data_IF_667674130911
#
_entry.id   IF_667674130911
#
_cell.length_a   1.000
_cell.length_b   1.000
_cell.length_c   1.000
_cell.angle_alpha   90.00
_cell.angle_beta   90.00
_cell.angle_gamma   90.00
#
_symmetry.space_group_name_H-M   'P 1'
#
loop_
_entity.id
_entity.type
_entity.pdbx_description
1 polymer ?
#
# COMPACT_ATOMS: atom_id res chain seq x y z
N UNK A 1 14.53 4.12 -5.20
CA UNK A 1 15.30 2.33 -4.92
C UNK A 1 14.91 1.63 -5.83
N UNK A 2 15.72 0.66 -6.28
CA UNK A 2 15.43 -0.57 -6.72
C UNK A 2 15.07 -1.90 -5.88
N UNK A 3 14.74 -3.28 -6.09
CA UNK A 3 13.82 -4.19 -5.84
C UNK A 3 15.05 -4.57 -4.68
N UNK A 4 16.44 -5.11 -5.12
CA UNK A 4 16.86 -5.49 -3.81
C UNK A 4 17.03 -4.18 -2.97
N UNK A 5 17.69 -2.56 -3.29
CA UNK A 5 17.64 -2.33 -2.32
C UNK A 5 16.17 -2.13 -1.35
N UNK A 6 15.54 -2.69 -1.95
CA UNK A 6 13.77 -2.38 -1.06
C UNK A 6 14.10 -3.85 -0.35
N UNK A 7 14.42 -4.88 -0.59
CA UNK A 7 14.77 -6.21 0.07
C UNK A 7 15.52 -5.81 0.97
N UNK A 8 17.06 -5.52 1.13
CA UNK A 8 17.92 -5.00 1.96
C UNK A 8 17.32 -4.39 2.96
N UNK A 9 16.23 -3.70 3.11
CA UNK A 9 15.66 -2.37 3.61
C UNK A 9 14.71 -3.41 4.46
N UNK A 10 13.86 -4.44 3.87
CA UNK A 10 12.90 -5.23 4.71
C UNK A 10 13.57 -6.27 5.72
N UNK A 11 14.89 -6.24 5.18
CA UNK A 11 16.28 -7.37 5.80
C UNK A 11 16.69 -6.42 6.92
N UNK A 12 17.35 -5.45 7.12
CA UNK A 12 17.86 -4.85 7.71
C UNK A 12 16.66 -4.07 8.92
N UNK A 13 15.29 -4.12 8.71
CA UNK A 13 13.93 -3.43 9.65
C UNK A 13 13.78 -4.84 10.31
N UNK A 14 13.97 -5.94 9.85
CA UNK A 14 13.43 -7.37 10.38
C UNK A 14 11.99 -7.56 9.87
N UNK A 15 11.81 -6.99 8.94
CA UNK A 15 10.00 -7.49 8.61
C UNK A 15 10.23 -8.32 7.63
N UNK A 16 11.34 -8.75 7.25
CA UNK A 16 11.39 -10.35 6.66
C UNK A 16 11.80 -11.37 7.98
N UNK A 17 10.88 -12.10 8.20
CA UNK A 17 11.11 -13.37 8.96
C UNK A 17 11.39 -15.02 8.76
N UNK A 18 12.19 -15.47 8.80
CA UNK A 18 12.44 -16.81 7.79
C UNK A 18 12.36 -17.52 8.92
N UNK A 19 11.19 -18.44 9.09
CA UNK A 19 10.82 -19.66 10.10
C UNK A 19 9.39 -20.43 9.47
N UNK A 20 8.62 -20.96 10.13
CA UNK A 20 7.50 -21.97 9.58
C UNK A 20 6.41 -21.28 10.13
N UNK A 21 5.73 -20.89 9.04
CA UNK A 21 4.93 -20.00 9.40
C UNK A 21 3.25 -20.15 8.81
N UNK A 22 2.38 -20.31 9.66
CA UNK A 22 0.90 -20.74 9.01
C UNK A 22 -0.16 -19.18 8.86
N UNK A 23 -0.23 -18.95 7.66
CA UNK A 23 -0.78 -17.83 7.01
C UNK A 23 -2.26 -18.28 7.40
N UNK A 24 -3.00 -16.95 7.43
CA UNK A 24 -4.16 -16.67 7.78
C UNK A 24 -5.46 -17.70 6.62
N UNK A 25 -5.01 -17.73 5.39
CA UNK A 25 -4.97 -18.80 4.53
C UNK A 25 -5.54 -20.07 4.85
N UNK A 26 -4.53 -20.55 5.79
CA UNK A 26 -4.26 -22.07 6.92
C UNK A 26 -2.99 -22.70 5.77
N UNK A 27 -2.44 -21.71 4.80
CA UNK A 27 -1.05 -22.18 4.02
C UNK A 27 0.26 -22.37 4.57
N UNK A 28 1.27 -22.44 4.81
CA UNK A 28 2.45 -22.03 5.37
C UNK A 28 3.22 -21.61 4.00
N UNK A 29 4.33 -21.31 4.97
CA UNK A 29 5.37 -20.48 4.07
C UNK A 29 6.44 -20.47 4.81
N UNK A 30 7.60 -20.33 4.44
CA UNK A 30 8.81 -20.61 5.22
C UNK A 30 8.92 -18.99 5.57
N UNK A 31 8.57 -17.91 4.85
CA UNK A 31 9.22 -16.63 5.30
C UNK A 31 7.20 -16.01 5.52
N UNK A 32 7.98 -15.12 6.54
CA UNK A 32 6.88 -13.82 6.97
C UNK A 32 7.02 -12.33 6.99
N UNK A 33 6.41 -11.57 6.59
CA UNK A 33 6.65 -10.41 6.57
C UNK A 33 5.36 -9.58 7.24
N UNK A 34 6.45 -8.68 8.57
CA UNK A 34 6.18 -8.37 9.69
C UNK A 34 6.21 -6.89 9.27
N UNK A 35 5.28 -6.36 8.54
CA UNK A 35 4.83 -4.87 7.81
C UNK A 35 5.34 -3.95 8.73
N UNK A 36 4.84 -4.13 10.30
CA UNK A 36 5.15 -3.01 10.86
C UNK A 36 6.82 -2.99 11.41
N UNK A 37 6.83 -3.82 11.57
CA UNK A 37 9.03 -3.59 11.48
C UNK A 37 9.42 -2.89 11.08
N UNK A 38 8.76 -2.70 9.18
CA UNK A 38 9.16 -1.31 8.42
C UNK A 38 8.77 -0.31 8.55
N UNK A 39 7.22 -0.53 9.01
CA UNK A 39 6.64 1.13 9.50
C UNK A 39 6.95 1.64 10.49
N UNK A 40 7.34 0.98 11.54
CA UNK A 40 8.00 1.64 12.88
C UNK A 40 9.03 2.46 12.76
N UNK A 41 9.88 1.72 11.29
CA UNK A 41 11.25 2.76 11.73
C UNK A 41 11.17 3.75 10.28
N UNK A 42 11.53 5.21 11.13
CA UNK A 42 11.51 6.58 10.39
C UNK A 42 12.28 6.55 9.25
N UNK A 43 13.46 5.58 8.85
CA UNK A 43 14.06 5.78 8.01
C UNK A 43 14.10 4.95 6.61
N UNK A 44 13.30 3.78 7.42
CA UNK A 44 12.85 3.24 6.30
C UNK A 44 11.56 3.35 5.52
N UNK A 45 10.75 3.75 6.57
CA UNK A 45 9.61 4.36 5.95
C UNK A 45 9.57 5.59 5.61
N UNK A 46 10.71 6.32 5.63
CA UNK A 46 10.66 7.90 4.68
C UNK A 46 11.41 7.34 3.48
N UNK A 47 12.29 6.12 3.26
CA UNK A 47 13.03 5.51 1.58
C UNK A 47 11.88 5.28 1.00
N UNK A 48 10.83 4.29 1.67
CA UNK A 48 9.71 3.76 0.78
C UNK A 48 8.76 4.82 0.42
N UNK A 49 8.43 5.32 1.22
CA UNK A 49 7.51 7.04 0.95
C UNK A 49 7.85 7.43 -0.28
N UNK A 50 9.27 8.18 -0.16
CA UNK A 50 10.11 8.97 -1.39
C UNK A 50 10.12 7.81 -2.54
N UNK A 51 10.13 6.56 -2.20
CA UNK A 51 10.23 6.07 -3.41
C UNK A 51 9.13 5.55 -4.69
N UNK A 52 7.99 5.49 -3.27
CA UNK A 52 6.62 5.56 -3.82
C UNK A 52 6.16 6.84 -4.70
N UNK A 53 6.26 8.06 -4.08
CA UNK A 53 6.34 9.47 -4.54
C UNK A 53 6.73 9.64 -5.83
N UNK A 54 8.26 8.94 -5.83
CA UNK A 54 8.67 8.97 -7.58
C UNK A 54 8.10 9.07 -8.28
N UNK A 55 7.12 8.04 -8.48
CA UNK A 55 6.28 6.93 -9.62
C UNK A 55 5.55 8.06 -9.84
N UNK A 56 5.26 9.38 -9.21
CA UNK A 56 4.01 10.06 -9.90
C UNK A 56 4.97 11.89 -10.14
N UNK A 57 6.27 11.74 -9.80
CA UNK A 57 6.64 12.96 -9.46
C UNK A 57 6.42 13.82 -10.61
N UNK A 58 5.88 13.77 -11.97
CA UNK A 58 5.56 14.34 -12.96
C UNK A 58 4.10 14.93 -13.16
N UNK A 59 3.31 14.33 -11.95
CA UNK A 59 2.16 14.30 -12.40
C UNK A 59 1.94 15.41 -11.44
N UNK A 60 0.43 16.16 -11.46
CA UNK A 60 0.03 16.66 -10.39
C UNK A 60 -1.28 15.81 -9.11
N UNK A 61 -0.52 15.38 -7.86
CA UNK A 61 -1.47 14.47 -7.11
C UNK A 61 -1.89 15.78 -6.08
N UNK A 62 -3.07 15.66 -5.81
CA UNK A 62 -3.71 16.55 -4.81
C UNK A 62 -3.97 15.74 -3.38
N UNK A 63 -4.39 14.74 -4.01
CA UNK A 63 -4.99 13.57 -2.57
C UNK A 63 -3.94 12.03 -2.93
N UNK A 64 -3.18 12.02 -1.72
CA UNK A 64 -3.18 10.36 -1.09
C UNK A 64 -4.11 9.87 0.00
N UNK A 65 -5.11 8.32 -1.07
CA UNK A 65 -5.84 7.40 0.14
C UNK A 65 -4.90 6.76 0.46
N UNK A 66 -5.02 6.22 1.53
CA UNK A 66 -5.39 4.52 1.85
C UNK A 66 -6.63 3.86 2.90
N UNK A 67 -5.94 2.55 3.19
CA UNK A 67 -7.01 2.15 3.98
C UNK A 67 -6.30 2.28 5.53
N UNK A 68 -7.26 2.28 6.39
CA UNK A 68 -6.68 2.13 8.15
C UNK A 68 -5.88 0.48 7.58
N UNK A 69 -5.46 0.19 8.76
CA UNK A 69 -4.06 0.91 9.39
C UNK A 69 -2.99 0.75 9.00
N UNK A 70 -2.01 -0.15 8.36
CA UNK A 70 -0.92 -0.06 7.94
C UNK A 70 -0.71 1.52 6.64
N UNK A 71 -1.65 1.23 6.28
CA UNK A 71 -1.44 2.52 5.29
C UNK A 71 -1.45 3.74 5.49
N UNK A 72 -2.22 3.77 6.90
CA UNK A 72 -1.69 5.21 7.61
C UNK A 72 -0.77 6.26 7.49
N UNK A 73 0.17 5.50 7.44
CA UNK A 73 2.06 6.22 7.66
C UNK A 73 2.31 6.16 6.31
N UNK A 74 2.07 5.18 5.14
CA UNK A 74 2.33 5.52 3.91
C UNK A 74 1.56 6.46 3.27
N UNK A 75 0.05 6.92 3.34
CA UNK A 75 -0.29 7.89 2.73
C UNK A 75 0.36 9.59 3.63
N UNK A 76 0.87 9.40 5.20
CA UNK A 76 0.86 10.68 5.09
C UNK A 76 2.29 10.71 4.90
N UNK A 77 3.31 9.88 4.83
CA UNK A 77 5.01 10.25 3.98
C UNK A 77 4.83 10.33 2.34
N UNK A 78 3.94 9.94 1.61
CA UNK A 78 3.84 9.97 0.51
C UNK A 78 3.24 11.33 0.14
N UNK A 79 2.30 11.95 0.79
CA UNK A 79 1.64 13.14 0.50
C UNK A 79 2.47 13.92 1.13
N UNK A 80 3.30 13.82 2.33
CA UNK A 80 4.68 14.74 2.18
C UNK A 80 5.31 14.74 1.54
N UNK A 81 5.88 13.53 0.94
CA UNK A 81 6.88 13.55 -0.45
C UNK A 81 6.20 14.60 -1.90
N UNK A 82 5.17 14.33 -2.07
CA UNK A 82 3.91 15.32 -3.23
C UNK A 82 3.61 16.38 -2.89
N UNK A 83 3.80 17.05 -1.58
CA UNK A 83 3.53 18.02 -1.34
C UNK A 83 1.76 18.07 -1.03
N UNK A 84 1.30 16.98 -0.88
CA UNK A 84 -0.56 17.06 -1.09
C UNK A 84 -1.43 16.48 0.29
N UNK A 85 -2.51 16.43 0.70
CA UNK A 85 -3.29 16.27 1.24
C UNK A 85 -3.26 14.85 1.39
N UNK A 86 -3.12 14.07 2.39
CA UNK A 86 -3.49 12.52 2.76
C UNK A 86 -4.92 12.51 3.88
N UNK A 87 -5.24 11.64 3.65
CA UNK A 87 -6.51 10.77 4.38
C UNK A 87 -6.27 9.25 4.44
N UNK A 88 -7.65 8.82 4.74
CA UNK A 88 -7.44 6.94 4.78
C UNK A 88 -8.93 6.85 5.24
N UNK A 89 -9.68 5.63 5.05
CA UNK A 89 -10.16 5.09 4.96
C UNK A 89 -10.49 4.06 6.54
N UNK A 90 -11.56 4.10 7.36
CA UNK A 90 -11.54 2.85 7.94
C UNK A 90 -12.77 2.01 8.26
N UNK A 91 -13.08 1.07 8.94
CA UNK A 91 -13.88 0.23 8.65
C UNK A 91 -15.21 0.49 9.83
N UNK A 92 -16.38 0.65 9.48
CA UNK A 92 -17.74 1.14 10.62
C UNK A 92 -18.61 0.27 10.10
N UNK A 93 -18.65 -0.80 11.11
CA UNK A 93 -19.78 -2.26 11.03
C UNK A 93 -19.49 -2.54 9.66
N UNK A 94 -18.21 -2.98 9.35
CA UNK A 94 -17.99 -4.16 8.35
C UNK A 94 -17.55 -3.12 6.73
N UNK A 95 -18.31 -2.26 6.80
CA UNK A 95 -18.02 -1.22 5.61
C UNK A 95 -16.79 -0.08 5.28
N UNK A 96 -15.93 0.37 4.82
CA UNK A 96 -14.91 1.70 4.38
C UNK A 96 -15.87 2.41 4.51
N UNK A 97 -15.19 3.61 5.16
CA UNK A 97 -15.92 4.83 5.22
C UNK A 97 -15.00 6.00 5.17
N UNK A 98 -15.05 7.19 4.76
CA UNK A 98 -14.13 7.78 5.26
C UNK A 98 -14.92 8.82 6.40
N UNK A 99 -13.92 8.68 7.24
CA UNK A 99 -14.22 9.90 8.79
C UNK A 99 -13.80 11.23 9.14
N UNK A 100 -13.81 11.24 10.63
CA UNK A 100 -12.96 12.48 10.64
C UNK A 100 -12.76 13.69 10.26
N UNK A 101 -14.48 13.96 9.29
CA UNK A 101 -14.55 15.42 8.39
C UNK A 101 -13.36 14.92 7.14
N UNK A 102 -13.14 14.23 6.84
CA UNK A 102 -12.40 13.88 5.33
C UNK A 102 -12.98 14.01 4.29
N UNK A 103 -12.57 15.12 3.49
CA UNK A 103 -13.44 15.32 1.99
C UNK A 103 -12.74 15.13 1.31
N UNK A 104 -13.06 14.45 -0.51
CA UNK A 104 -12.25 14.53 -1.68
C UNK A 104 -13.21 15.64 -2.06
N UNK A 105 -12.31 16.22 -3.24
CA UNK A 105 -12.68 17.24 -3.83
C UNK A 105 -12.91 16.86 -5.00
N UNK A 106 -14.05 17.16 -5.69
CA UNK A 106 -14.64 16.93 -7.32
C UNK A 106 -13.53 17.34 -8.37
N UNK A 107 -13.55 16.27 -8.47
CA UNK A 107 -12.04 15.85 -10.28
C UNK A 107 -10.51 16.13 -9.41
N UNK A 108 -10.01 15.97 -8.12
CA UNK A 108 -8.86 15.93 -7.50
C UNK A 108 -8.26 14.90 -8.01
N UNK A 109 -7.12 15.07 -8.16
CA UNK A 109 -6.02 13.29 -9.09
C UNK A 109 -5.45 12.98 -7.63
N UNK A 110 -6.15 11.53 -7.62
CA UNK A 110 -6.04 11.02 -6.28
C UNK A 110 -4.96 9.61 -6.59
N UNK A 111 -4.07 9.18 -5.98
CA UNK A 111 -3.47 7.95 -6.07
C UNK A 111 -3.70 7.05 -4.52
N UNK A 112 -3.81 5.66 -4.57
CA UNK A 112 -4.20 4.78 -3.49
C UNK A 112 -3.00 3.68 -3.08
N UNK A 113 -2.61 4.02 -2.05
CA UNK A 113 -1.66 3.60 -1.33
C UNK A 113 -1.29 2.63 -0.44
N UNK A 114 -0.90 1.43 -0.35
CA UNK A 114 -1.57 -0.17 0.66
C UNK A 114 0.07 -0.47 0.71
N UNK A 115 -0.12 -1.68 1.42
CA UNK A 115 1.31 -1.70 2.29
C UNK A 115 1.50 -3.14 1.59
N UNK A 116 0.51 -4.21 2.04
CA UNK A 116 0.64 -5.39 1.37
C UNK A 116 -0.30 -5.55 0.61
N UNK A 117 -0.42 -6.01 -0.58
CA UNK A 117 -1.35 -6.63 -1.44
C UNK A 117 -1.89 -7.93 -1.94
N UNK A 118 -3.02 -8.68 -1.25
CA UNK A 118 -3.19 -9.85 -1.22
C UNK A 118 -4.13 -10.38 -2.56
N UNK A 119 -5.31 -10.54 -2.24
CA UNK A 119 -6.51 -10.76 -2.95
C UNK A 119 -6.78 -9.15 -3.51
N UNK A 120 -6.45 -7.65 -2.79
CA UNK A 120 -6.50 -6.97 -3.32
C UNK A 120 -8.18 -6.14 -2.57
N UNK A 121 -8.77 -7.11 -1.73
CA UNK A 121 -10.08 -7.14 -1.51
C UNK A 121 -10.67 -5.64 -0.73
N UNK A 122 -9.45 -4.85 -0.06
CA UNK A 122 -9.24 -4.04 0.58
C UNK A 122 -9.25 -2.73 -0.50
N UNK A 123 -7.96 -2.86 -1.61
CA UNK A 123 -8.28 -1.65 -2.64
C UNK A 123 -9.14 -1.34 -3.21
N UNK A 124 -9.66 -2.98 -3.94
CA UNK A 124 -11.09 -2.99 -4.44
C UNK A 124 -12.37 -1.91 -3.52
N UNK A 125 -12.53 -1.99 -2.59
CA UNK A 125 -13.56 -1.69 -1.41
C UNK A 125 -13.28 -0.21 -1.60
N UNK A 126 -12.22 0.00 -1.04
CA UNK A 126 -11.61 1.56 -1.50
C UNK A 126 -11.89 2.19 -2.55
N UNK A 127 -11.59 1.81 -3.62
CA UNK A 127 -11.69 2.29 -5.38
C UNK A 127 -13.36 2.82 -5.19
N UNK A 128 -14.23 1.40 -5.04
CA UNK A 128 -15.77 1.72 -4.89
C UNK A 128 -16.21 2.99 -3.86
N UNK A 129 -15.52 3.41 -2.69
CA UNK A 129 -15.77 4.28 -1.71
C UNK A 129 -15.22 5.49 -2.89
N UNK A 130 -14.12 5.69 -3.09
CA UNK A 130 -13.28 7.18 -3.67
C UNK A 130 -14.63 7.07 -5.40
N UNK A 131 -14.95 6.09 -5.85
CA UNK A 131 -15.96 6.59 -7.53
C UNK A 131 -17.34 7.28 -6.49
N UNK A 132 -17.72 7.43 -5.85
CA UNK A 132 -18.98 8.26 -5.34
C UNK A 132 -18.65 9.72 -5.27
N UNK A 133 -17.44 9.99 -5.26
CA UNK A 133 -16.20 11.50 -5.28
C UNK A 133 -16.13 12.10 -6.71
N UNK A 134 -16.36 11.06 -8.16
CA UNK A 134 -16.17 11.78 -9.12
C UNK A 134 -14.72 12.53 -9.49
N UNK A 135 -13.77 11.90 -8.58
CA UNK A 135 -12.13 12.25 -8.08
C UNK A 135 -11.82 11.40 -9.12
N UNK A 136 -10.15 11.74 -9.68
CA UNK A 136 -9.24 11.02 -10.97
C UNK A 136 -8.42 10.84 -10.36
N UNK A 137 -8.67 9.15 -9.84
CA UNK A 137 -7.92 7.98 -9.86
C UNK A 137 -6.54 7.94 -10.93
N UNK A 138 -5.49 7.90 -9.94
CA UNK A 138 -3.85 8.25 -11.36
C UNK A 138 -2.90 7.09 -11.29
N UNK A 139 -3.47 6.07 -9.98
CA UNK A 139 -2.71 4.67 -10.06
C UNK A 139 -3.14 4.13 -8.35
N UNK A 140 -2.57 3.33 -8.49
CA UNK A 140 -2.74 2.37 -7.06
C UNK A 140 -1.47 1.94 -6.82
N UNK A 141 -0.80 1.81 -5.98
CA UNK A 141 1.12 1.69 -5.37
C UNK A 141 0.65 0.43 -3.82
N UNK A 142 1.30 -0.31 -3.75
CA UNK A 142 1.85 -1.15 -2.47
C UNK A 142 3.61 -1.08 -2.90
N UNK A 143 3.68 -1.33 -1.33
CA UNK A 143 5.36 -2.18 -0.93
C UNK A 143 5.51 -3.15 -1.49
N UNK A 144 4.50 -4.61 -1.12
CA UNK A 144 4.45 -5.97 -1.60
C UNK A 144 3.14 -6.20 -2.04
N UNK A 145 3.65 -6.95 -3.45
CA UNK A 145 2.62 -7.71 -3.76
C UNK A 145 2.57 -9.05 -3.35
N UNK A 146 1.78 -9.72 -3.31
CA UNK A 146 1.52 -10.85 -2.83
C UNK A 146 0.17 -11.51 -3.49
N UNK A 147 -0.50 -11.30 -4.73
CA UNK A 147 -1.26 -11.80 -5.15
C UNK A 147 -0.87 -12.95 -5.93
N UNK A 148 -1.86 -13.72 -6.39
CA UNK A 148 -1.61 -15.08 -7.32
C UNK A 148 -1.78 -15.00 -8.14
N UNK A 149 -2.91 -14.25 -8.52
CA UNK A 149 -3.36 -13.63 -9.69
C UNK A 149 -2.98 -12.35 -10.52
N UNK A 150 -2.86 -11.56 -11.56
CA UNK A 150 -2.90 -10.67 -11.83
C UNK A 150 -4.08 -9.87 -11.69
N UNK A 151 -4.11 -8.94 -10.51
CA UNK A 151 -5.53 -7.83 -10.00
C UNK A 151 -5.51 -6.80 -11.43
N UNK A 152 -6.73 -6.60 -11.60
CA UNK A 152 -7.00 -5.71 -12.25
C UNK A 152 -7.86 -4.33 -11.67
N UNK A 153 -7.33 -3.55 -11.29
CA UNK A 153 -7.94 -2.05 -10.36
C UNK A 153 -8.57 -1.34 -11.45
N UNK A 154 -8.84 -1.52 -13.07
CA UNK A 154 -9.16 -0.71 -14.04
C UNK A 154 -8.50 0.83 -13.82
N UNK A 155 -6.95 0.55 -13.21
CA UNK A 155 -6.15 2.07 -12.77
C UNK A 155 -4.67 1.03 -12.92
N UNK A 156 -3.86 2.00 -13.02
CA UNK A 156 -2.50 1.45 -13.33
C UNK A 156 -2.07 1.15 -12.00
N UNK A 157 -1.37 -0.54 -12.03
CA UNK A 157 -1.18 -0.61 -10.02
C UNK A 157 0.49 -0.67 -10.24
N UNK A 158 1.33 -0.65 -9.20
CA UNK A 158 3.02 -0.64 -9.06
C UNK A 158 2.57 -1.23 -7.83
N UNK A 159 3.42 -2.24 -7.93
CA UNK A 159 4.33 -2.97 -6.50
C UNK A 159 5.55 -1.95 -6.43
N UNK A 160 6.05 -2.12 -5.51
CA UNK A 160 7.69 -1.81 -5.24
C UNK A 160 8.48 -3.17 -5.44
N UNK A 161 8.48 -3.86 -6.40
CA UNK A 161 8.44 -5.42 -6.83
C UNK A 161 9.25 -6.25 -6.28
N UNK A 162 8.85 -6.50 -4.71
CA UNK A 162 8.98 -7.67 -4.23
C UNK A 162 7.57 -8.59 -4.78
N UNK A 163 8.47 -9.43 -5.58
CA UNK A 163 7.25 -10.37 -6.01
C UNK A 163 7.36 -11.55 -5.63
N UNK A 164 5.91 -11.97 -5.44
CA UNK A 164 5.60 -13.35 -4.76
C UNK A 164 6.42 -14.67 -4.89
N UNK A 165 7.24 -14.38 -5.64
CA UNK A 165 8.34 -15.67 -5.76
C UNK A 165 9.37 -15.76 -4.62
N UNK A 166 9.43 -14.61 -3.98
CA UNK A 166 10.17 -14.53 -3.10
C UNK A 166 9.36 -15.51 -1.43
N UNK A 167 8.22 -15.39 -1.89
CA UNK A 167 7.23 -16.15 -0.60
C UNK A 167 6.59 -17.76 -1.31
N UNK A 168 7.56 -18.55 -1.87
CA UNK A 168 6.98 -20.03 -2.00
C UNK A 168 6.47 -20.44 -0.71
N UNK A 169 5.29 -20.74 -0.85
CA UNK A 169 4.33 -21.47 0.21
C UNK A 169 5.17 -22.88 0.21
N UNK A 170 5.05 -23.54 0.63
CA UNK A 170 5.05 -25.27 0.63
C UNK A 170 3.88 -25.74 0.86
N UNK A 171 3.37 -26.36 -0.05
CA UNK A 171 2.25 -27.23 0.12
C UNK A 171 1.88 -28.26 1.37
#
# INVERSE_FOLDING_TARGET
MNSSEIMDLLEWTGAIMKGHFKLTSGRHSDTYIEKFRLLENPIALDKICLTMSEKFKDQKIDLVISAAIGGILLSGGVGRHLNCKHIFSERVNGKMDFRRGFTIEKNSNIIVVEDIVTTGGSIFELLELISKYNANIKGVLCIVNRSENNLNFNYPFTSLDISASYFSGYD
#
